data_IF_817393806540
#
_entry.id   IF_817393806540
#
_cell.length_a   1.000
_cell.length_b   1.000
_cell.length_c   1.000
_cell.angle_alpha   90.00
_cell.angle_beta   90.00
_cell.angle_gamma   90.00
#
_symmetry.space_group_name_H-M   'P 1'
#
loop_
_entity.id
_entity.type
_entity.pdbx_description
1 polymer ?
#
# COMPACT_ATOMS: atom_id res chain seq x y z
N UNK A 1 49.67 -23.46 9.55
CA UNK A 1 49.05 -22.39 10.28
C UNK A 1 47.28 -22.46 9.99
N UNK A 2 46.60 -23.24 9.73
CA UNK A 2 45.12 -23.12 9.59
C UNK A 2 44.88 -24.29 10.67
N UNK A 3 45.71 -25.20 11.15
CA UNK A 3 45.59 -25.90 12.50
C UNK A 3 45.75 -25.60 13.66
N UNK A 4 46.30 -24.88 14.01
CA UNK A 4 46.02 -23.67 15.38
C UNK A 4 44.86 -23.46 15.65
N UNK A 5 44.16 -22.73 14.41
CA UNK A 5 43.09 -22.03 14.10
C UNK A 5 41.81 -23.29 14.25
N UNK A 6 42.37 -24.75 14.01
CA UNK A 6 41.26 -25.83 13.91
C UNK A 6 41.35 -26.57 15.42
N UNK A 7 42.49 -26.23 15.79
CA UNK A 7 42.51 -27.56 17.30
C UNK A 7 41.15 -26.38 18.64
N UNK A 8 42.03 -24.62 17.87
CA UNK A 8 41.70 -24.12 19.31
C UNK A 8 39.89 -23.62 19.14
N UNK A 9 39.27 -23.90 18.19
CA UNK A 9 38.17 -22.70 17.78
C UNK A 9 37.22 -24.41 17.52
N UNK A 10 36.05 -24.35 18.63
CA UNK A 10 35.09 -25.36 18.01
C UNK A 10 34.11 -25.01 17.21
N UNK A 11 34.50 -24.12 16.10
CA UNK A 11 33.19 -23.99 15.45
C UNK A 11 33.23 -24.31 14.06
N UNK A 12 32.33 -25.45 12.97
CA UNK A 12 32.26 -25.27 11.76
C UNK A 12 32.00 -24.49 10.67
N UNK A 13 33.20 -23.97 9.83
CA UNK A 13 33.21 -23.18 9.07
C UNK A 13 32.42 -23.37 7.78
N UNK A 14 31.71 -24.36 7.98
CA UNK A 14 31.05 -24.56 6.08
C UNK A 14 30.13 -24.05 5.34
N UNK A 15 29.90 -23.14 6.04
CA UNK A 15 29.03 -22.02 5.51
C UNK A 15 29.44 -21.18 4.64
N UNK A 16 28.69 -21.67 2.89
CA UNK A 16 28.73 -20.59 1.71
C UNK A 16 27.70 -20.40 1.43
N UNK A 17 26.97 -19.22 1.82
CA UNK A 17 26.08 -18.59 1.56
C UNK A 17 25.86 -18.03 -0.27
N UNK A 18 25.08 -19.19 -0.73
CA UNK A 18 24.51 -18.40 -1.99
C UNK A 18 23.86 -17.25 -2.30
N UNK A 19 24.23 -16.11 -2.92
CA UNK A 19 23.40 -14.81 -2.90
C UNK A 19 22.89 -14.40 -3.76
N UNK A 20 21.64 -14.10 -4.19
CA UNK A 20 20.78 -13.97 -5.21
C UNK A 20 20.44 -12.28 -5.04
N UNK A 21 20.27 -11.42 -6.34
CA UNK A 21 19.69 -10.05 -6.22
C UNK A 21 18.40 -10.44 -7.50
N UNK A 22 17.39 -9.43 -7.48
CA UNK A 22 16.15 -9.30 -8.00
C UNK A 22 16.82 -7.84 -8.40
N UNK A 23 16.88 -6.96 -9.38
CA UNK A 23 16.41 -5.86 -9.71
C UNK A 23 15.99 -5.51 -10.74
N UNK A 24 15.74 -4.46 -11.05
CA UNK A 24 14.86 -3.58 -12.07
C UNK A 24 15.85 -3.47 -13.20
N UNK A 25 15.32 -3.87 -14.56
CA UNK A 25 16.01 -3.51 -15.78
C UNK A 25 16.42 -2.23 -15.89
N UNK A 26 15.98 -1.17 -15.10
CA UNK A 26 16.18 0.08 -15.18
C UNK A 26 17.60 0.60 -13.80
N UNK A 27 17.74 -0.20 -13.76
CA UNK A 27 18.80 -0.16 -12.64
C UNK A 27 20.16 -0.98 -13.13
N UNK A 28 21.19 -0.01 -13.24
CA UNK A 28 22.65 -0.09 -13.71
C UNK A 28 23.83 -0.07 -12.50
N UNK A 29 25.21 -0.64 -12.60
CA UNK A 29 25.80 -0.57 -11.85
C UNK A 29 26.01 -1.40 -10.39
N UNK A 30 25.35 -2.60 -10.78
CA UNK A 30 25.00 -3.26 -9.79
C UNK A 30 26.21 -4.35 -9.32
N UNK A 31 26.98 -3.66 -8.28
CA UNK A 31 27.94 -5.27 -8.00
C UNK A 31 27.59 -5.78 -6.58
N UNK A 32 27.50 -6.94 -6.31
CA UNK A 32 26.92 -7.21 -4.88
C UNK A 32 28.10 -7.34 -4.11
N UNK A 33 28.09 -6.90 -3.02
CA UNK A 33 29.29 -6.74 -2.19
C UNK A 33 28.62 -7.21 -0.37
N UNK A 34 29.50 -7.81 -0.03
CA UNK A 34 29.01 -8.30 1.01
C UNK A 34 29.81 -7.54 2.86
N UNK A 35 30.28 -6.51 2.03
CA UNK A 35 31.74 -5.93 3.13
C UNK A 35 30.57 -4.71 3.30
N UNK A 36 30.23 -3.86 2.35
CA UNK A 36 30.02 -2.31 1.75
C UNK A 36 28.82 -2.22 2.00
N UNK A 37 28.01 -1.26 2.50
CA UNK A 37 26.69 -1.21 2.71
C UNK A 37 26.41 0.56 1.73
N UNK A 38 27.24 0.82 1.08
CA UNK A 38 27.07 2.61 0.63
C UNK A 38 26.66 2.22 -0.86
N UNK A 39 25.86 1.31 -1.21
CA UNK A 39 25.90 1.43 -2.54
C UNK A 39 25.12 2.18 -3.40
N UNK A 40 24.39 2.72 -2.76
CA UNK A 40 23.36 3.75 -3.81
C UNK A 40 24.11 4.96 -4.38
N UNK A 41 24.90 5.49 -4.31
CA UNK A 41 25.99 6.15 -4.81
C UNK A 41 26.61 6.03 -6.28
N UNK A 42 26.35 5.14 -6.28
CA UNK A 42 27.00 4.30 -7.10
C UNK A 42 26.12 3.62 -8.48
N UNK A 43 25.14 3.64 -8.37
CA UNK A 43 24.01 2.51 -8.83
C UNK A 43 23.52 4.19 -10.24
N UNK A 44 23.35 3.45 -11.38
CA UNK A 44 23.03 4.33 -12.37
C UNK A 44 21.44 4.33 -12.86
N UNK A 45 20.51 5.17 -12.60
CA UNK A 45 18.89 4.86 -13.35
C UNK A 45 18.77 5.35 -14.28
N UNK A 46 18.18 4.28 -15.21
CA UNK A 46 17.64 4.85 -16.21
C UNK A 46 16.18 5.35 -15.98
N UNK A 47 15.99 6.98 -15.87
CA UNK A 47 14.98 7.57 -15.81
C UNK A 47 13.60 7.38 -16.56
N UNK A 48 13.91 6.85 -18.16
CA UNK A 48 13.07 7.14 -18.81
C UNK A 48 12.52 5.69 -19.59
N UNK A 49 13.44 4.82 -18.88
CA UNK A 49 12.70 3.23 -18.57
C UNK A 49 11.94 3.00 -17.51
N UNK A 50 12.31 3.51 -16.53
CA UNK A 50 11.43 3.71 -15.17
C UNK A 50 10.25 4.36 -15.42
N UNK A 51 10.55 5.48 -16.41
CA UNK A 51 8.71 6.37 -16.39
C UNK A 51 7.73 5.20 -17.02
N UNK A 52 8.53 4.49 -18.35
CA UNK A 52 7.73 3.75 -18.93
C UNK A 52 7.02 2.64 -18.45
N UNK A 53 7.76 1.85 -17.71
CA UNK A 53 7.37 1.03 -17.33
C UNK A 53 6.54 0.88 -15.72
N UNK A 54 6.72 2.00 -15.31
CA UNK A 54 5.81 2.49 -14.01
C UNK A 54 4.17 3.06 -14.63
N UNK A 55 4.47 3.81 -15.69
CA UNK A 55 2.61 3.96 -16.54
C UNK A 55 2.27 2.61 -16.93
N UNK A 56 3.00 1.37 -17.54
CA UNK A 56 2.50 0.37 -17.65
C UNK A 56 2.12 -0.33 -16.89
N UNK A 57 2.71 -0.81 -15.63
CA UNK A 57 2.61 -1.52 -14.51
C UNK A 57 1.99 -0.98 -13.60
N UNK A 58 1.51 0.18 -13.02
CA UNK A 58 1.37 1.03 -12.42
C UNK A 58 -0.03 1.84 -12.13
N UNK A 59 -0.73 1.34 -13.46
CA UNK A 59 -2.16 1.87 -13.58
C UNK A 59 -3.10 1.63 -12.98
N UNK A 60 -3.66 2.69 -12.46
CA UNK A 60 -4.85 2.60 -11.32
C UNK A 60 -6.19 2.71 -11.29
N UNK A 61 -6.44 1.06 -10.39
CA UNK A 61 -7.66 0.34 -10.83
C UNK A 61 -8.68 1.40 -9.68
N UNK A 62 -9.41 2.21 -10.46
CA UNK A 62 -10.38 3.61 -9.54
C UNK A 62 -11.61 3.17 -9.65
N UNK A 63 -12.10 2.00 -10.24
CA UNK A 63 -13.26 1.58 -9.93
C UNK A 63 -14.13 1.23 -8.78
N UNK A 64 -13.14 0.30 -7.90
CA UNK A 64 -13.86 0.13 -6.65
C UNK A 64 -13.66 1.28 -5.83
N UNK A 65 -13.05 2.30 -5.93
CA UNK A 65 -13.08 4.05 -5.05
C UNK A 65 -14.55 4.15 -5.35
N UNK A 66 -14.70 4.38 -6.88
CA UNK A 66 -16.03 4.68 -7.63
C UNK A 66 -17.28 4.41 -6.62
N UNK A 67 -17.38 2.80 -6.71
CA UNK A 67 -18.50 1.73 -5.57
C UNK A 67 -18.38 1.92 -4.65
N UNK A 68 -17.08 2.07 -4.16
CA UNK A 68 -17.60 2.85 -2.61
C UNK A 68 -18.39 3.51 -1.95
N UNK A 69 -17.83 5.23 -2.93
CA UNK A 69 -18.46 6.38 -3.03
C UNK A 69 -20.15 6.14 -3.08
N UNK A 70 -20.46 5.32 -4.09
CA UNK A 70 -21.90 4.81 -4.64
C UNK A 70 -22.57 4.34 -3.42
N UNK A 71 -21.75 3.55 -2.95
CA UNK A 71 -22.50 2.58 -1.76
C UNK A 71 -22.21 3.45 -1.01
N UNK A 72 -21.57 4.42 -0.12
CA UNK A 72 -22.47 5.61 0.72
C UNK A 72 -22.89 6.45 0.08
N UNK A 73 -23.32 7.07 -0.92
CA UNK A 73 -24.41 7.38 -1.15
C UNK A 73 -25.53 7.31 -1.18
N UNK A 74 -25.81 5.98 -1.70
CA UNK A 74 -26.98 5.11 -1.79
C UNK A 74 -27.14 4.96 0.20
N UNK A 75 -26.60 4.08 1.01
CA UNK A 75 -26.81 4.30 2.41
C UNK A 75 -27.33 5.13 3.05
N UNK A 76 -27.01 6.67 2.02
CA UNK A 76 -27.83 7.77 3.50
C UNK A 76 -29.11 8.04 2.47
N UNK A 77 -29.68 7.35 1.36
CA UNK A 77 -30.54 8.17 1.17
C UNK A 77 -31.75 7.43 2.16
N UNK A 78 -32.10 6.47 3.27
CA UNK A 78 -32.90 6.07 4.11
C UNK A 78 -32.80 6.82 5.12
N UNK A 79 -31.31 7.57 5.65
CA UNK A 79 -31.47 8.40 6.54
C UNK A 79 -32.30 9.64 5.88
N UNK A 80 -32.08 10.31 4.85
CA UNK A 80 -32.21 11.59 4.24
C UNK A 80 -33.79 10.85 4.03
N UNK A 81 -34.65 10.16 3.51
CA UNK A 81 -35.71 9.85 3.21
C UNK A 81 -36.64 9.88 4.76
N UNK A 82 -36.00 9.13 6.30
CA UNK A 82 -36.52 9.37 7.57
C UNK A 82 -36.53 10.58 7.65
N UNK A 83 -35.71 11.58 7.82
CA UNK A 83 -35.78 13.34 8.23
C UNK A 83 -37.22 14.15 7.62
N UNK A 84 -36.49 13.54 6.12
CA UNK A 84 -37.84 14.39 5.55
C UNK A 84 -38.94 13.93 5.57
N UNK A 85 -39.41 12.78 5.80
CA UNK A 85 -40.62 11.85 6.53
C UNK A 85 -40.92 12.77 8.11
N UNK A 86 -39.87 12.91 8.47
CA UNK A 86 -40.78 13.77 9.96
C UNK A 86 -40.78 14.85 9.81
N UNK A 87 -40.10 15.62 9.27
CA UNK A 87 -40.62 17.24 8.76
C UNK A 87 -41.71 17.29 8.94
N UNK A 88 -42.22 16.64 7.59
CA UNK A 88 -43.50 16.94 6.87
C UNK A 88 -44.86 16.43 8.02
N UNK A 89 -44.31 15.23 9.00
CA UNK A 89 -45.52 15.23 9.80
C UNK A 89 -45.28 16.41 10.45
N UNK A 90 -44.28 16.97 11.43
CA UNK A 90 -44.53 17.64 12.62
C UNK A 90 -45.34 19.20 11.80
N UNK A 91 -45.84 18.83 10.79
CA UNK A 91 -47.09 20.18 10.74
C UNK A 91 -48.41 19.56 10.54
N UNK A 92 -48.80 18.64 11.75
CA UNK A 92 -50.12 18.80 12.41
C UNK A 92 -50.44 19.57 13.44
N UNK A 93 -51.19 20.72 13.51
CA UNK A 93 -51.59 21.61 14.06
C UNK A 93 -52.44 20.66 15.42
N UNK A 94 -52.04 21.18 16.32
CA UNK A 94 -53.10 20.70 17.55
C UNK A 94 -54.05 20.89 17.40
N UNK A 95 -54.72 19.60 17.39
CA UNK A 95 -56.52 19.19 17.38
C UNK A 95 -56.65 19.94 18.61
N UNK A 96 -57.28 21.37 18.76
CA UNK A 96 -57.41 21.62 19.83
C UNK A 96 -58.82 21.33 20.30
N UNK A 97 -58.45 20.95 21.78
CA UNK A 97 -59.47 20.49 22.72
C UNK A 97 -60.47 21.05 23.19
N UNK A 98 -61.72 21.06 23.31
CA UNK A 98 -62.53 22.00 24.36
C UNK A 98 -63.28 23.36 24.11
N UNK A 99 -64.41 23.15 23.79
CA UNK A 99 -65.74 24.02 24.95
C UNK A 99 -66.99 22.76 24.84
N UNK A 100 -67.59 22.17 26.18
CA UNK A 100 -68.27 22.54 26.94
C UNK A 100 -69.68 22.64 26.19
#
# INVERSE_FOLDING_TARGET
MYEILRHDAPWVWGYHPKTYGLNHAWLANQKPNQMARNKMKYYRVDAALRERRRAEWNAPVLWPVALGVLLLVISALPAVASYRRRERMAARPPGGTRAA
#
